data_IF_740370901760
#
_entry.id   IF_740370901760
#
_cell.length_a   1.000
_cell.length_b   1.000
_cell.length_c   1.000
_cell.angle_alpha   90.00
_cell.angle_beta   90.00
_cell.angle_gamma   90.00
#
_symmetry.space_group_name_H-M   'P 1'
#
loop_
_entity.id
_entity.type
_entity.pdbx_description
1 polymer ?
#
# COMPACT_ATOMS: atom_id res chain seq x y z
N UNK A 1 -6.17 -3.37 -25.42
CA UNK A 1 -5.99 -4.85 -24.61
C UNK A 1 -6.95 -4.35 -23.48
N UNK A 2 -8.30 -5.78 -24.24
CA UNK A 2 -8.97 -6.00 -23.08
C UNK A 2 -8.35 -6.77 -22.40
N UNK A 3 -8.07 -6.78 -21.05
CA UNK A 3 -7.90 -8.04 -20.02
C UNK A 3 -8.71 -8.29 -19.50
N UNK A 4 -8.02 -9.91 -19.28
CA UNK A 4 -9.36 -11.43 -19.01
C UNK A 4 -9.83 -10.99 -17.69
N UNK A 5 -11.02 -11.27 -17.59
CA UNK A 5 -11.98 -11.01 -16.06
C UNK A 5 -11.22 -11.71 -15.09
N UNK A 6 -10.36 -13.07 -15.62
CA UNK A 6 -9.37 -13.45 -14.39
C UNK A 6 -8.37 -12.36 -13.52
N UNK A 7 -7.81 -11.85 -14.85
CA UNK A 7 -6.85 -10.67 -14.33
C UNK A 7 -7.52 -9.48 -13.53
N UNK A 8 -8.87 -9.00 -13.62
CA UNK A 8 -9.06 -7.79 -12.63
C UNK A 8 -9.05 -8.48 -11.71
N UNK A 9 -10.11 -9.77 -11.84
CA UNK A 9 -10.01 -10.11 -10.35
C UNK A 9 -8.34 -10.44 -9.49
N UNK A 10 -7.83 -11.07 -9.87
CA UNK A 10 -6.50 -10.61 -9.20
C UNK A 10 -6.38 -9.86 -8.99
N UNK A 11 -6.10 -8.27 -9.86
CA UNK A 11 -5.68 -6.88 -9.70
C UNK A 11 -6.41 -6.31 -8.81
N UNK A 12 -7.84 -7.05 -8.41
CA UNK A 12 -8.89 -6.22 -7.65
C UNK A 12 -8.30 -6.91 -5.93
N UNK A 13 -7.86 -8.35 -6.14
CA UNK A 13 -7.74 -8.85 -4.90
C UNK A 13 -6.55 -8.12 -4.61
N UNK A 14 -5.00 -8.02 -5.21
CA UNK A 14 -4.34 -6.72 -4.76
C UNK A 14 -4.29 -6.17 -4.50
N UNK A 15 -5.59 -4.74 -4.70
CA UNK A 15 -5.91 -3.61 -5.00
C UNK A 15 -7.08 -4.29 -2.87
N UNK A 16 -7.76 -4.80 -2.82
CA UNK A 16 -7.96 -4.88 -1.23
C UNK A 16 -7.09 -4.80 -0.64
N UNK A 17 -5.96 -6.49 -0.72
CA UNK A 17 -4.69 -6.21 0.24
C UNK A 17 -3.78 -4.76 0.48
N UNK A 18 -4.04 -3.71 -0.42
CA UNK A 18 -3.26 -2.89 0.13
C UNK A 18 -4.01 -2.12 0.55
N UNK A 19 -5.06 -1.56 -0.03
CA UNK A 19 -6.50 -1.08 0.76
C UNK A 19 -6.28 -1.45 2.66
N UNK A 20 -6.56 -2.55 2.76
CA UNK A 20 -6.87 -3.16 4.39
C UNK A 20 -5.62 -3.22 4.63
N UNK A 21 -3.92 -3.17 4.34
CA UNK A 21 -2.81 -2.98 4.46
C UNK A 21 -2.39 -1.63 4.70
N UNK A 22 -2.72 -0.67 3.98
CA UNK A 22 -2.24 0.66 4.22
C UNK A 22 -3.36 1.53 4.89
N UNK A 23 -4.30 1.18 4.76
CA UNK A 23 -5.10 2.08 5.13
C UNK A 23 -5.81 1.70 6.54
N UNK A 24 -6.43 0.22 7.41
CA UNK A 24 -7.37 -0.47 8.04
C UNK A 24 -6.54 -0.77 9.14
N UNK A 25 -5.21 -1.42 8.24
CA UNK A 25 -4.09 -2.17 9.64
C UNK A 25 -3.03 -0.66 10.13
N UNK A 26 -2.95 -0.24 9.31
CA UNK A 26 -2.48 1.53 10.12
C UNK A 26 -2.93 2.10 10.95
N UNK A 27 -4.58 2.08 10.97
CA UNK A 27 -5.26 2.66 11.74
C UNK A 27 -5.30 2.07 12.98
N UNK A 28 -5.43 0.67 12.56
CA UNK A 28 -5.84 -0.13 14.15
C UNK A 28 -4.37 -0.16 15.17
N UNK A 29 -2.92 -0.05 14.30
CA UNK A 29 -2.09 -0.16 14.68
C UNK A 29 -1.62 1.51 15.48
N UNK A 30 -1.79 1.94 15.18
CA UNK A 30 -1.53 3.32 15.49
C UNK A 30 -2.50 3.84 16.83
N UNK A 31 -4.00 3.21 16.71
CA UNK A 31 -4.93 3.21 18.44
C UNK A 31 -4.23 2.34 19.40
N UNK A 32 -2.90 1.53 18.85
CA UNK A 32 -2.92 0.51 19.98
C UNK A 32 -1.04 0.97 20.33
N UNK A 33 -0.61 1.22 19.29
CA UNK A 33 0.79 1.55 19.60
C UNK A 33 0.80 3.02 19.99
N UNK A 34 1.63 3.06 21.58
CA UNK A 34 1.94 4.34 22.40
C UNK A 34 3.73 4.97 21.83
N UNK A 35 3.31 5.08 20.53
CA UNK A 35 4.44 5.87 19.75
C UNK A 35 4.88 7.52 19.95
N UNK A 36 5.43 8.23 20.57
CA UNK A 36 5.85 9.63 20.56
C UNK A 36 5.94 10.17 18.35
N UNK A 37 7.02 9.25 17.92
CA UNK A 37 6.79 9.17 16.63
C UNK A 37 6.40 8.57 15.71
N UNK A 38 5.74 8.87 14.42
CA UNK A 38 5.45 7.87 13.25
C UNK A 38 6.34 7.52 12.55
N UNK A 39 7.79 7.58 12.44
CA UNK A 39 8.69 7.41 11.34
C UNK A 39 8.78 6.59 11.17
N UNK A 40 8.53 5.45 11.91
CA UNK A 40 8.37 3.87 11.54
C UNK A 40 7.39 3.41 10.41
N UNK A 41 6.41 4.28 10.45
CA UNK A 41 4.86 3.86 10.03
C UNK A 41 5.12 3.34 8.01
N UNK A 42 6.22 4.04 7.44
CA UNK A 42 6.42 3.59 6.07
C UNK A 42 6.38 2.05 6.15
N UNK A 43 7.37 1.73 7.24
CA UNK A 43 8.24 0.29 7.15
C UNK A 43 6.88 -0.52 7.72
N UNK A 44 6.28 -0.30 8.37
CA UNK A 44 5.03 -0.98 9.48
C UNK A 44 4.08 -1.45 8.14
N UNK A 45 3.92 -0.26 7.28
CA UNK A 45 2.95 0.20 6.08
C UNK A 45 3.10 -1.13 4.91
N UNK A 46 3.95 -1.17 4.54
CA UNK A 46 4.76 -1.74 3.64
C UNK A 46 4.42 -3.98 4.18
N UNK A 47 5.19 -3.57 5.61
CA UNK A 47 4.80 -5.11 6.04
C UNK A 47 3.41 -5.63 6.28
N UNK A 48 2.69 -4.71 6.23
CA UNK A 48 1.18 -5.27 6.69
C UNK A 48 0.89 -5.17 5.22
N UNK A 49 0.61 -4.74 4.39
CA UNK A 49 0.33 -5.08 2.55
C UNK A 49 1.08 -6.20 2.44
N UNK A 50 2.28 -6.56 2.60
CA UNK A 50 2.83 -7.65 2.05
C UNK A 50 2.45 -9.19 2.98
N UNK A 51 2.08 -8.67 4.16
CA UNK A 51 0.96 -9.72 5.16
C UNK A 51 -0.25 -10.05 4.30
N UNK A 52 -0.69 -8.84 4.37
CA UNK A 52 -2.25 -9.33 3.40
C UNK A 52 -1.82 -9.67 2.12
N UNK A 53 -1.17 -9.41 1.31
CA UNK A 53 -0.95 -9.76 -0.42
C UNK A 53 -0.86 -11.62 -0.14
N UNK A 54 0.05 -12.23 0.80
CA UNK A 54 0.14 -13.67 1.34
C UNK A 54 -0.95 -14.01 1.56
N UNK A 55 -1.43 -13.33 2.37
CA UNK A 55 -3.18 -13.90 2.89
C UNK A 55 -4.13 -13.93 1.63
N UNK A 56 -4.43 -12.82 1.31
CA UNK A 56 -5.54 -12.49 0.41
C UNK A 56 -5.91 -13.29 -1.30
N UNK A 57 -3.95 -13.01 -1.66
CA UNK A 57 -4.10 -13.39 -3.05
C UNK A 57 -3.50 -14.26 -3.30
N UNK A 58 -2.93 -15.05 -2.35
CA UNK A 58 -2.46 -16.34 -2.73
C UNK A 58 -3.07 -17.66 -3.04
N UNK A 59 -3.11 -18.27 -4.23
CA UNK A 59 -3.73 -19.29 -4.64
C UNK A 59 -3.23 -20.48 -5.15
N UNK A 60 -3.93 -21.75 -5.61
CA UNK A 60 -3.13 -22.43 -6.60
C UNK A 60 -2.77 -22.01 -7.75
N UNK A 61 -3.07 -20.61 -8.28
CA UNK A 61 -2.23 -20.61 -9.68
C UNK A 61 -1.78 -18.82 -9.40
N UNK A 62 -1.57 -18.43 -8.17
CA UNK A 62 -0.75 -17.40 -7.31
C UNK A 62 -0.22 -17.52 -6.55
N UNK A 63 1.62 -17.30 -6.90
CA UNK A 63 2.40 -17.71 -6.20
C UNK A 63 2.89 -15.62 -5.14
N UNK A 64 3.15 -15.95 -4.29
CA UNK A 64 3.69 -14.64 -3.19
C UNK A 64 5.19 -15.28 -3.24
N UNK A 65 5.93 -14.14 -3.92
CA UNK A 65 7.51 -14.61 -4.10
C UNK A 65 8.31 -13.33 -3.29
N UNK A 66 8.62 -13.45 -2.02
CA UNK A 66 8.88 -13.25 -1.12
C UNK A 66 10.72 -12.70 -1.93
N UNK A 67 11.21 -12.03 -1.90
CA UNK A 67 12.54 -11.49 -1.93
C UNK A 67 13.65 -10.38 -0.95
N UNK A 68 14.91 -10.38 -1.15
CA UNK A 68 15.74 -9.77 -0.49
C UNK A 68 16.59 -8.96 -1.18
N UNK A 69 16.73 -7.77 -0.93
CA UNK A 69 17.58 -6.82 -1.26
C UNK A 69 18.45 -5.72 -0.02
N UNK A 70 19.45 -6.13 0.54
CA UNK A 70 20.17 -5.80 1.19
C UNK A 70 19.77 -6.12 2.74
N UNK A 71 19.02 -5.06 3.35
CA UNK A 71 17.99 -5.33 4.47
C UNK A 71 16.58 -5.39 4.37
N UNK A 72 16.88 -4.89 3.09
CA UNK A 72 15.06 -4.86 2.35
C UNK A 72 14.64 -6.19 2.04
N UNK A 73 13.02 -6.65 2.38
CA UNK A 73 12.49 -7.34 1.87
C UNK A 73 10.95 -7.02 1.45
N UNK A 74 10.99 -7.36 -0.08
CA UNK A 74 9.83 -7.18 -0.75
C UNK A 74 9.00 -8.60 -0.97
N UNK A 75 7.91 -8.29 -1.55
CA UNK A 75 6.77 -9.57 -2.60
C UNK A 75 6.79 -9.10 -3.32
N UNK A 76 6.66 -10.31 -4.72
CA UNK A 76 6.40 -10.24 -5.68
C UNK A 76 5.14 -11.04 -5.77
N UNK A 77 4.10 -10.67 -6.79
CA UNK A 77 2.89 -11.72 -7.04
C UNK A 77 2.96 -12.08 -8.57
N UNK A 78 3.01 -13.64 -8.38
CA UNK A 78 3.05 -14.25 -9.64
C UNK A 78 1.86 -14.91 -10.20
N UNK A 79 1.02 -14.44 -11.32
CA UNK A 79 -0.07 -15.19 -11.69
C UNK A 79 0.65 -15.73 -12.48
N UNK A 80 0.60 -17.24 -12.08
CA UNK A 80 0.77 -18.27 -13.51
C UNK A 80 0.30 -18.90 -14.67
N UNK A 81 -1.28 -18.52 -14.37
CA UNK A 81 -2.33 -18.74 -15.44
C UNK A 81 -2.22 -17.39 -16.51
N UNK A 82 -2.25 -16.47 -15.94
CA UNK A 82 -2.41 -14.81 -16.92
C UNK A 82 -0.94 -14.64 -17.08
N UNK A 83 0.38 -15.55 -16.77
CA UNK A 83 1.86 -14.87 -17.15
C UNK A 83 1.78 -13.41 -16.72
N UNK A 84 1.23 -13.13 -15.41
CA UNK A 84 1.80 -11.66 -14.87
C UNK A 84 2.68 -11.77 -13.42
N UNK A 85 3.25 -10.82 -13.77
CA UNK A 85 4.28 -10.05 -12.14
C UNK A 85 3.34 -9.14 -11.66
N UNK A 86 3.53 -9.27 -10.82
CA UNK A 86 3.01 -7.86 -9.98
C UNK A 86 4.38 -7.19 -8.54
N UNK A 87 4.30 -6.20 -8.71
CA UNK A 87 5.05 -5.54 -7.41
C UNK A 87 4.30 -4.44 -7.34
N UNK A 88 4.04 -3.84 -5.82
CA UNK A 88 3.47 -2.91 -5.37
C UNK A 88 4.44 -1.84 -4.66
N UNK A 89 4.17 -0.36 -5.00
CA UNK A 89 5.29 0.11 -3.96
C UNK A 89 4.14 2.06 -4.41
N UNK A 90 4.59 2.24 -3.41
CA UNK A 90 3.84 3.76 -3.30
C UNK A 90 4.02 4.75 -4.58
N UNK A 91 3.20 5.45 -4.88
CA UNK A 91 2.87 6.75 -5.87
C UNK A 91 4.78 7.49 -5.90
N UNK A 92 5.12 8.21 -5.39
CA UNK A 92 6.67 8.78 -4.85
C UNK A 92 7.21 7.60 -4.67
N UNK A 93 7.73 6.34 -4.57
CA UNK A 93 8.30 5.89 -4.44
C UNK A 93 8.75 5.64 -6.33
N UNK A 94 7.59 5.18 -7.14
CA UNK A 94 7.91 4.74 -8.39
C UNK A 94 8.52 6.36 -9.17
N UNK A 95 7.55 7.25 -8.83
CA UNK A 95 8.70 8.82 -9.72
C UNK A 95 10.01 8.45 -9.37
N UNK A 96 10.16 8.29 -7.52
CA UNK A 96 11.35 8.48 -7.32
C UNK A 96 12.33 7.74 -8.18
N UNK A 97 12.04 6.19 -8.41
CA UNK A 97 12.81 5.06 -9.42
C UNK A 97 12.89 5.55 -10.81
N UNK A 98 11.67 6.51 -11.47
CA UNK A 98 11.90 6.73 -12.51
C UNK A 98 12.61 8.15 -13.00
N UNK A 99 12.51 8.90 -11.94
CA UNK A 99 13.89 10.36 -12.14
C UNK A 99 15.21 9.94 -11.59
N UNK A 100 15.07 9.03 -10.65
CA UNK A 100 17.14 8.90 -10.04
C UNK A 100 17.22 7.74 -11.12
N UNK A 101 18.04 8.04 -12.55
CA UNK A 101 18.69 7.25 -13.16
C UNK A 101 20.47 7.35 -12.61
N UNK A 102 21.08 7.87 -11.99
CA UNK A 102 22.02 7.36 -10.96
C UNK A 102 22.53 6.76 -9.81
N UNK A 103 22.59 5.25 -10.04
CA UNK A 103 22.45 3.96 -9.06
C UNK A 103 23.66 3.54 -8.94
N UNK A 104 23.82 2.99 -8.22
CA UNK A 104 25.35 1.80 -7.79
C UNK A 104 24.73 0.71 -8.37
N UNK A 105 23.09 0.12 -8.67
CA UNK A 105 22.90 -0.71 -8.66
C UNK A 105 21.54 -0.76 -9.27
N UNK A 106 20.81 -1.71 -10.48
CA UNK A 106 19.36 -1.28 -10.69
C UNK A 106 18.86 -1.67 -9.47
N UNK A 107 17.39 -0.63 -10.05
CA UNK A 107 16.52 -1.07 -8.48
C UNK A 107 15.67 -2.46 -9.14
N UNK A 108 15.28 -2.67 -8.30
CA UNK A 108 13.90 -3.91 -8.71
C UNK A 108 13.12 -3.96 -9.66
N UNK A 109 12.34 -3.04 -9.60
CA UNK A 109 11.63 -2.94 -10.99
C UNK A 109 12.29 -2.36 -12.21
N UNK A 110 13.33 -1.81 -11.82
CA UNK A 110 14.28 -1.37 -13.38
C UNK A 110 14.75 -2.89 -13.66
N UNK A 111 15.63 -3.70 -13.42
CA UNK A 111 15.53 -5.23 -13.31
C UNK A 111 14.17 -6.10 -14.29
N UNK A 112 13.01 -5.83 -13.46
CA UNK A 112 11.85 -6.49 -13.68
C UNK A 112 11.18 -5.99 -15.21
N UNK A 113 11.48 -4.53 -15.13
CA UNK A 113 10.89 -3.72 -16.21
C UNK A 113 11.75 -4.46 -17.61
N UNK A 114 13.26 -4.15 -17.21
CA UNK A 114 13.81 -4.46 -18.73
C UNK A 114 14.46 -5.91 -18.62
N UNK A 115 13.93 -7.11 -18.20
CA UNK A 115 14.15 -8.57 -18.34
C UNK A 115 12.46 -9.17 -18.91
N UNK A 116 11.49 -8.50 -18.47
CA UNK A 116 10.17 -9.27 -18.37
C UNK A 116 9.86 -8.52 -19.42
N UNK A 117 9.78 -6.86 -19.47
CA UNK A 117 8.83 -6.15 -20.35
C UNK A 117 9.81 -5.89 -21.63
N UNK A 118 10.66 -6.85 -21.62
CA UNK A 118 12.03 -6.38 -23.28
C UNK A 118 11.04 -5.85 -24.37
N UNK A 119 9.66 -6.70 -24.40
CA UNK A 119 9.24 -6.41 -25.65
C UNK A 119 8.24 -5.54 -25.75
N UNK A 120 7.74 -4.88 -24.87
CA UNK A 120 7.06 -3.90 -24.87
C UNK A 120 7.22 -3.09 -24.94
N UNK A 121 6.75 -2.04 -25.46
CA UNK A 121 7.10 -0.36 -26.25
C UNK A 121 5.76 0.39 -25.50
N UNK A 122 6.06 1.42 -25.35
CA UNK A 122 5.05 2.60 -25.17
C UNK A 122 4.93 3.39 -26.83
N UNK A 123 3.79 4.19 -26.94
CA UNK A 123 3.41 5.19 -27.77
C UNK A 123 5.07 6.11 -27.98
N UNK A 124 5.42 6.76 -29.16
CA UNK A 124 6.57 7.87 -28.51
C UNK A 124 5.59 8.40 -29.04
N UNK A 125 6.89 9.23 -27.81
CA UNK A 125 6.71 10.42 -27.01
C UNK A 125 7.37 11.85 -27.90
N UNK A 126 7.48 12.34 -27.80
CA UNK A 126 8.10 13.50 -28.24
C UNK A 126 9.08 13.33 -27.12
N UNK A 127 10.28 13.49 -27.46
CA UNK A 127 11.95 13.50 -26.38
C UNK A 127 12.11 14.84 -26.07
N UNK A 128 11.98 15.22 -24.88
CA UNK A 128 12.63 16.59 -25.24
C UNK A 128 14.04 16.60 -24.68
N UNK A 129 14.77 17.76 -25.09
CA UNK A 129 15.91 18.06 -25.20
C UNK A 129 16.70 17.73 -23.59
N UNK A 130 15.95 17.85 -22.45
CA UNK A 130 16.25 17.58 -21.10
C UNK A 130 16.68 16.29 -20.77
N UNK A 131 15.96 15.26 -21.81
CA UNK A 131 16.01 13.08 -21.82
C UNK A 131 17.33 13.16 -22.68
N UNK A 132 18.27 14.02 -23.05
CA UNK A 132 19.79 13.83 -23.48
C UNK A 132 20.19 14.49 -22.89
N UNK A 133 20.21 14.19 -21.52
CA UNK A 133 21.58 14.85 -20.71
C UNK A 133 22.30 13.18 -20.54
N UNK A 134 23.13 12.60 -21.43
CA UNK A 134 23.97 11.49 -21.29
C UNK A 134 25.47 11.62 -20.39
N UNK A 135 25.99 12.95 -19.64
CA UNK A 135 26.56 12.87 -18.29
C UNK A 135 26.76 12.14 -17.32
N UNK A 136 25.57 11.68 -17.23
CA UNK A 136 25.78 10.91 -15.98
C UNK A 136 24.82 9.71 -15.75
N UNK A 137 24.54 9.38 -16.58
CA UNK A 137 23.75 7.96 -16.87
C UNK A 137 24.75 6.76 -16.57
N UNK A 138 24.62 5.76 -15.66
CA UNK A 138 25.30 4.43 -15.52
C UNK A 138 24.01 3.81 -16.03
N UNK A 139 24.80 3.47 -17.25
CA UNK A 139 24.06 2.38 -17.92
C UNK A 139 24.98 1.10 -16.88
N UNK A 140 23.49 0.20 -17.26
CA UNK A 140 23.50 -1.27 -16.31
C UNK A 140 23.27 -2.18 -17.86
N UNK A 141 24.06 -3.02 -17.69
CA UNK A 141 24.36 -4.11 -18.74
C UNK A 141 23.20 -5.44 -18.73
N UNK A 142 23.26 -5.87 -19.41
CA UNK A 142 22.23 -7.17 -19.56
C UNK A 142 22.47 -7.69 -18.52
N UNK A 143 23.92 -8.26 -18.72
CA UNK A 143 24.54 -9.01 -17.79
C UNK A 143 24.37 -8.29 -16.15
N UNK A 144 23.46 -7.48 -16.08
CA UNK A 144 23.79 -6.66 -14.96
C UNK A 144 22.08 -7.29 -14.29
N UNK A 145 21.37 -7.39 -15.42
CA UNK A 145 20.16 -6.94 -14.92
C UNK A 145 19.78 -8.72 -14.89
N UNK A 146 20.13 -9.41 -15.67
CA UNK A 146 19.85 -10.96 -15.26
C UNK A 146 20.46 -11.95 -14.35
N UNK A 147 21.68 -11.05 -13.52
CA UNK A 147 22.30 -11.86 -12.11
C UNK A 147 21.27 -11.15 -11.15
N UNK A 148 20.76 -9.86 -11.22
CA UNK A 148 19.86 -9.62 -10.31
C UNK A 148 18.22 -9.97 -10.47
N UNK A 149 18.20 -10.23 -11.09
CA UNK A 149 16.62 -10.72 -11.51
C UNK A 149 17.10 -12.23 -11.04
N UNK A 150 18.06 -12.88 -11.31
CA UNK A 150 18.25 -14.33 -10.73
C UNK A 150 17.68 -14.42 -9.16
N UNK A 151 18.72 -13.03 -8.61
CA UNK A 151 18.67 -13.16 -7.14
C UNK A 151 17.64 -12.59 -6.57
N UNK A 152 16.76 -11.79 -7.68
CA UNK A 152 15.05 -11.74 -7.01
C UNK A 152 14.09 -12.83 -7.07
N UNK A 153 14.38 -13.67 -8.04
CA UNK A 153 13.44 -14.22 -8.81
C UNK A 153 13.76 -15.94 -8.53
N UNK A 154 15.06 -16.39 -7.91
CA UNK A 154 15.58 -17.32 -7.80
C UNK A 154 15.67 -18.62 -8.67
N UNK A 155 14.88 -18.04 -10.13
CA UNK A 155 15.10 -19.00 -11.23
C UNK A 155 15.45 -17.84 -12.66
N UNK A 156 15.89 -19.02 -13.42
CA UNK A 156 16.12 -18.48 -14.82
C UNK A 156 14.98 -17.58 -15.76
N UNK A 157 15.65 -16.59 -16.09
CA UNK A 157 14.89 -15.47 -17.03
C UNK A 157 13.81 -16.30 -18.00
N UNK A 158 13.92 -17.62 -18.39
CA UNK A 158 13.65 -18.53 -19.41
C UNK A 158 12.08 -18.90 -18.46
N UNK A 159 11.82 -18.85 -17.49
CA UNK A 159 11.07 -19.33 -16.65
C UNK A 159 9.51 -18.76 -16.48
N UNK A 160 10.11 -17.05 -17.37
CA UNK A 160 9.10 -16.41 -17.23
C UNK A 160 9.09 -15.53 -18.85
N UNK A 161 9.20 -16.57 -19.72
CA UNK A 161 9.11 -15.97 -21.17
C UNK A 161 7.64 -16.19 -21.25
N UNK A 162 7.34 -14.82 -22.07
CA UNK A 162 5.76 -14.42 -22.06
C UNK A 162 5.02 -13.78 -20.73
N UNK A 163 5.45 -13.50 -19.93
CA UNK A 163 5.38 -12.69 -18.85
C UNK A 163 5.21 -11.55 -18.86
N UNK A 164 4.71 -10.72 -18.09
CA UNK A 164 4.21 -8.84 -18.31
C UNK A 164 4.84 -8.90 -16.76
N UNK A 165 5.42 -7.87 -16.36
CA UNK A 165 5.65 -7.10 -15.16
C UNK A 165 4.82 -5.58 -14.94
N UNK A 166 3.96 -5.76 -14.24
CA UNK A 166 3.25 -4.59 -13.50
C UNK A 166 3.46 -3.79 -12.41
N UNK A 167 3.29 -2.47 -12.03
CA UNK A 167 3.72 -1.80 -10.61
C UNK A 167 1.91 -1.31 -10.54
N UNK A 168 1.86 -1.96 -9.13
CA UNK A 168 0.62 -1.25 -8.54
C UNK A 168 0.92 -0.41 -7.77
N UNK A 169 0.78 0.99 -8.19
CA UNK A 169 1.13 2.15 -8.08
C UNK A 169 -0.36 3.06 -6.58
N UNK A 170 0.48 3.30 -5.40
CA UNK A 170 -0.78 3.45 -4.42
C UNK A 170 -0.39 4.80 -4.12
N UNK A 171 -1.37 5.72 -3.47
CA UNK A 171 -1.11 6.53 -3.03
C UNK A 171 -2.62 6.77 -1.74
N UNK A 172 -2.07 7.20 -0.37
CA UNK A 172 -2.52 7.14 0.35
C UNK A 172 -2.72 8.38 1.22
N UNK A 173 -3.63 9.28 1.79
CA UNK A 173 -3.46 10.58 2.34
C UNK A 173 -4.28 10.37 3.15
N UNK A 174 -3.96 10.75 4.10
CA UNK A 174 -4.97 11.01 5.81
C UNK A 174 -5.97 10.00 6.23
N UNK A 175 -5.42 8.58 5.60
CA UNK A 175 -5.95 7.10 5.47
C UNK A 175 -7.47 7.09 4.80
N UNK A 176 -7.14 7.70 3.32
CA UNK A 176 -7.82 7.36 2.74
C UNK A 176 -7.17 7.39 0.85
N UNK A 177 -7.46 6.28 0.18
CA UNK A 177 -6.99 5.41 -0.82
C UNK A 177 -7.29 6.95 -1.83
N UNK A 178 -5.69 7.12 -2.53
CA UNK A 178 -6.58 8.71 -3.69
C UNK A 178 -6.45 8.49 -4.70
N UNK A 179 -5.16 7.10 -4.68
CA UNK A 179 -4.64 6.63 -6.11
C UNK A 179 -4.43 5.22 -6.08
N UNK A 180 -4.70 4.08 -6.84
CA UNK A 180 -4.55 2.89 -6.87
C UNK A 180 -4.33 2.19 -8.18
N UNK A 181 -3.13 2.15 -9.13
CA UNK A 181 -3.44 1.82 -10.50
C UNK A 181 -2.42 0.79 -10.64
N UNK A 182 -2.49 -0.15 -11.38
CA UNK A 182 -1.64 -1.03 -12.46
C UNK A 182 -1.23 -0.43 -13.44
N UNK A 183 0.50 -0.19 -13.64
CA UNK A 183 1.01 0.37 -14.81
C UNK A 183 2.05 -0.76 -15.13
N UNK A 184 1.62 -0.79 -16.64
CA UNK A 184 2.65 -1.43 -17.66
C UNK A 184 3.19 -0.49 -18.15
N UNK A 185 4.69 -0.62 -18.15
CA UNK A 185 6.04 0.41 -17.98
C UNK A 185 6.97 -0.82 -19.19
N UNK A 186 7.13 0.18 -20.58
CA UNK A 186 8.68 -0.20 -20.93
C UNK A 186 10.14 -0.25 -20.17
N UNK A 187 10.78 -0.73 -21.02
CA UNK A 187 12.42 -0.52 -20.46
C UNK A 187 13.07 0.77 -20.27
N UNK A 188 12.25 1.79 -20.64
CA UNK A 188 12.69 3.35 -20.46
C UNK A 188 11.87 3.63 -19.37
N UNK A 189 10.90 3.13 -18.68
CA UNK A 189 9.89 3.29 -17.64
C UNK A 189 8.66 4.35 -18.29
N UNK A 190 8.44 4.23 -19.56
CA UNK A 190 7.74 5.13 -20.08
C UNK A 190 5.86 3.99 -20.30
N UNK A 191 4.88 4.52 -19.92
CA UNK A 191 3.90 3.97 -19.70
C UNK A 191 3.28 3.33 -21.20
N UNK A 192 2.98 1.71 -21.16
CA UNK A 192 2.28 1.30 -22.06
C UNK A 192 1.03 0.81 -22.10
N UNK A 193 0.87 1.07 -20.50
CA UNK A 193 -1.12 0.68 -20.29
C UNK A 193 -1.09 1.02 -18.59
N UNK A 194 -2.05 1.54 -18.44
CA UNK A 194 -2.47 2.04 -17.07
C UNK A 194 -3.97 1.83 -16.71
N UNK A 195 -4.15 1.09 -15.56
CA UNK A 195 -5.54 0.60 -14.94
C UNK A 195 -6.22 1.02 -13.70
N UNK A 196 -6.60 1.43 -13.73
CA UNK A 196 -7.40 2.15 -11.99
C UNK A 196 -8.04 0.50 -11.54
N UNK A 197 -7.08 0.42 -10.55
CA UNK A 197 -7.81 -0.76 -9.61
C UNK A 197 -9.01 0.08 -8.70
N UNK A 198 -8.60 1.54 -8.33
CA UNK A 198 -9.46 2.37 -7.11
C UNK A 198 -10.63 1.88 -7.23
N UNK A 199 -11.54 1.88 -8.96
CA UNK A 199 -12.97 1.89 -9.42
C UNK A 199 -13.26 0.96 -8.63
N UNK A 200 -12.62 -0.52 -9.15
CA UNK A 200 -13.71 -1.82 -8.44
C UNK A 200 -12.94 -2.23 -7.22
N UNK A 201 -12.77 -1.11 -6.18
CA UNK A 201 -12.65 -1.33 -5.04
C UNK A 201 -14.50 -0.57 -4.14
N UNK A 202 -14.48 0.27 -5.18
CA UNK A 202 -16.04 1.42 -4.62
C UNK A 202 -16.75 -0.33 -4.54
N UNK A 203 -17.58 -0.11 -3.30
CA UNK A 203 -18.89 -0.83 -3.08
C UNK A 203 -19.72 -0.60 -4.04
N UNK A 204 -20.08 -1.29 -5.37
CA UNK A 204 -21.38 -1.30 -6.25
C UNK A 204 -22.74 -0.85 -5.65
N UNK A 205 -22.98 0.38 -5.16
CA UNK A 205 -24.22 0.44 -4.35
C UNK A 205 -25.89 -0.33 -5.14
N UNK A 206 -25.55 -0.83 -6.11
CA UNK A 206 -26.49 -1.45 -6.92
C UNK A 206 -26.97 -3.32 -6.65
N UNK A 207 -25.72 -3.55 -5.49
CA UNK A 207 -25.50 -4.99 -5.03
C UNK A 207 -26.54 -4.77 -3.17
N UNK A 208 -26.28 -3.63 -3.62
CA UNK A 208 -26.94 -3.24 -1.97
C UNK A 208 -28.31 -2.97 -2.16
N UNK A 209 -29.29 -2.68 -3.20
CA UNK A 209 -30.79 -2.99 -3.51
C UNK A 209 -31.54 -3.89 -3.14
N UNK A 210 -30.78 -5.60 -3.29
CA UNK A 210 -31.53 -6.15 -3.87
C UNK A 210 -31.63 -7.22 -2.08
N UNK A 211 -31.02 -6.61 -1.11
CA UNK A 211 -31.46 -7.38 0.47
C UNK A 211 -32.99 -6.53 0.21
N UNK A 212 -33.83 -7.76 0.30
CA UNK A 212 -34.84 -7.23 0.93
C UNK A 212 -34.87 -7.45 2.28
N UNK A 213 -35.63 -6.24 3.37
CA UNK A 213 -35.57 -5.80 4.31
C UNK A 213 -36.06 -6.98 4.99
N UNK A 214 -35.76 -8.05 5.65
CA UNK A 214 -36.11 -8.64 6.71
C UNK A 214 -36.76 -8.38 7.75
N UNK A 215 -38.51 -8.42 7.56
CA UNK A 215 -39.40 -7.67 8.47
C UNK A 215 -39.11 -8.10 9.91
N UNK A 216 -38.24 -7.28 10.46
CA UNK A 216 -38.09 -7.33 12.22
C UNK A 216 -39.14 -7.49 12.84
N UNK A 217 -39.69 -8.23 13.64
CA UNK A 217 -40.82 -8.56 14.17
C UNK A 217 -40.46 -6.83 15.53
N UNK A 218 -41.18 -6.09 14.79
CA UNK A 218 -41.51 -4.77 16.25
C UNK A 218 -41.36 -5.62 17.49
N UNK A 219 -40.83 -5.99 18.50
CA UNK A 219 -40.89 -5.95 19.52
C UNK A 219 -41.43 -4.47 20.24
N UNK A 220 -42.68 -4.75 21.17
CA UNK A 220 -43.27 -3.91 21.63
C UNK A 220 -42.77 -3.06 22.42
N UNK A 221 -41.83 -2.15 22.34
CA UNK A 221 -41.36 -1.42 23.64
C UNK A 221 -42.02 -0.34 24.27
N UNK A 222 -43.07 -1.19 24.69
CA UNK A 222 -43.94 0.23 25.74
C UNK A 222 -44.36 -0.92 27.13
N UNK A 223 -43.28 -1.50 27.47
CA UNK A 223 -43.49 -2.66 28.68
C UNK A 223 -42.11 -1.92 29.52
N UNK A 224 -41.28 -1.24 29.57
CA UNK A 224 -39.85 -0.74 29.84
C UNK A 224 -40.14 0.51 30.60
N UNK A 225 -41.04 1.35 30.55
CA UNK A 225 -41.28 3.05 31.26
C UNK A 225 -42.39 2.56 32.73
N UNK A 226 -41.74 2.11 33.57
CA UNK A 226 -42.41 2.35 34.52
C UNK A 226 -41.61 3.03 35.58
N UNK A 227 -42.47 4.42 35.33
CA UNK A 227 -41.53 5.19 36.46
C UNK A 227 -42.07 5.48 37.92
N UNK A 228 -40.57 4.96 38.14
CA UNK A 228 -40.36 4.72 40.24
C UNK A 228 -40.50 6.16 40.40
N UNK A 229 -42.02 6.95 40.92
CA UNK A 229 -41.99 7.98 41.69
C UNK A 229 -40.96 7.83 43.09
N UNK A 230 -40.49 8.43 43.14
CA UNK A 230 -40.09 9.31 44.98
C UNK A 230 -38.24 9.21 45.34
N UNK A 231 -38.30 10.65 45.17
CA UNK A 231 -36.76 10.68 45.80
C UNK A 231 -37.02 11.85 46.26
N UNK A 232 -36.96 12.47 47.59
CA UNK A 232 -36.79 13.61 48.09
C UNK A 232 -35.60 14.45 48.10
N UNK A 233 -35.77 15.50 47.51
CA UNK A 233 -34.77 16.78 47.90
C UNK A 233 -34.01 16.84 48.91
N UNK A 234 -32.54 16.67 49.25
CA UNK A 234 -31.24 17.18 50.10
C UNK A 234 -30.83 18.48 49.46
N UNK A 235 -30.86 18.98 50.45
CA UNK A 235 -29.95 20.37 50.25
C UNK A 235 -28.86 20.78 49.88
N UNK A 236 -28.93 21.76 49.65
CA UNK A 236 -27.49 22.63 48.86
C UNK A 236 -26.98 22.98 50.10
N UNK A 237 -24.77 22.96 50.09
CA UNK A 237 -24.12 23.02 50.76
C UNK A 237 -22.88 23.64 49.98
N UNK A 238 -22.54 24.91 49.94
CA UNK A 238 -21.12 25.22 49.25
C UNK A 238 -20.09 24.17 49.24
N UNK A 239 -18.98 24.31 48.70
CA UNK A 239 -17.61 24.18 49.35
C UNK A 239 -16.90 25.25 49.20
N UNK A 240 -16.23 25.71 50.37
CA UNK A 240 -15.22 26.36 51.04
C UNK A 240 -13.81 26.57 49.83
N UNK A 241 -13.19 27.58 49.91
CA UNK A 241 -12.35 27.81 49.14
C UNK A 241 -11.00 27.56 50.02
N UNK A 242 -10.04 27.00 49.60
CA UNK A 242 -8.53 26.51 50.20
C UNK A 242 -7.43 27.09 49.08
N UNK A 243 -6.91 27.77 49.81
CA UNK A 243 -5.53 28.86 49.46
C UNK A 243 -4.41 28.10 48.70
N UNK A 244 -3.65 28.68 48.24
CA UNK A 244 -2.55 28.60 47.40
C UNK A 244 -1.54 27.96 48.24
N UNK A 245 -0.30 27.54 47.52
CA UNK A 245 0.66 26.99 48.33
C UNK A 245 1.86 27.07 47.22
N UNK A 246 2.27 28.24 46.67
CA UNK A 246 3.48 28.67 45.69
C UNK A 246 4.75 27.54 46.21
N UNK A 247 5.46 26.83 45.37
CA UNK A 247 6.63 25.84 45.71
C UNK A 247 7.91 27.30 45.63
N UNK A 248 8.99 26.67 47.00
CA UNK A 248 10.31 27.16 47.00
C UNK A 248 11.26 27.01 45.60
N UNK A 249 11.64 28.21 45.42
CA UNK A 249 12.94 28.17 44.76
C UNK A 249 14.06 27.29 45.54
N UNK A 250 14.90 26.32 44.94
CA UNK A 250 16.03 26.01 44.90
C UNK A 250 17.20 26.36 44.23
N UNK A 251 18.37 27.30 44.62
CA UNK A 251 19.25 27.51 44.16
C UNK A 251 20.73 26.76 44.03
N UNK A 252 21.62 26.83 42.65
CA UNK A 252 22.49 26.48 42.07
C UNK A 252 23.42 26.18 43.08
N UNK A 253 24.45 25.19 43.03
CA UNK A 253 25.86 25.18 43.24
C UNK A 253 26.51 24.34 41.92
N UNK A 254 27.40 25.67 41.37
CA UNK A 254 28.57 25.31 40.32
C UNK A 254 29.83 24.52 41.46
N UNK A 255 30.80 23.72 40.85
CA UNK A 255 32.14 23.60 40.93
C UNK A 255 32.48 22.22 41.33
N UNK A 256 33.03 21.54 40.36
CA UNK A 256 34.37 21.26 39.86
C UNK A 256 34.39 20.43 38.64
#
# INVERSE_FOLDING_TARGET
>A
MTLNENVMTTMTMIGKAIEKGAVEDIKSYLQTCDTITTNGIPGVRADKINTNLSKMVASENVEIKLFKRNSWKGVLVVDKENKMIFSVCTKSTLDRVIKNKNRRSPHYAQTMVNTVNKDEKAEIKQMSISDFNPLFAVEFTEDDFEKDFFSIMEEAINEFEGYRFWVVSYEVEHFVMKSLSAILMDKDFDKVQEISILETLKPNFGDLTVAEPKQEKKKDVRSLLSVKAGIPSSKSTEPERHTEILPKSVEENREA
#
